data_IF_022298069717
#
_entry.id   IF_022298069717
#
_cell.length_a   1.000
_cell.length_b   1.000
_cell.length_c   1.000
_cell.angle_alpha   90.00
_cell.angle_beta   90.00
_cell.angle_gamma   90.00
#
_symmetry.space_group_name_H-M   'P 1'
#
loop_
_entity.id
_entity.type
_entity.pdbx_description
1 polymer ?
#
# COMPACT_ATOMS: atom_id res chain seq x y z
N UNK A 1 37.73 -38.77 -14.44
CA UNK A 1 37.00 -38.42 -13.46
C UNK A 1 35.76 -38.02 -13.65
N UNK A 2 34.92 -38.58 -13.30
CA UNK A 2 33.56 -37.77 -13.01
C UNK A 2 32.93 -36.91 -12.37
N UNK A 3 32.92 -36.03 -12.96
CA UNK A 3 32.37 -34.37 -12.85
C UNK A 3 30.87 -35.15 -11.69
N UNK A 4 31.33 -35.28 -10.04
CA UNK A 4 30.08 -35.12 -9.50
C UNK A 4 29.11 -33.90 -9.53
N UNK A 5 28.25 -34.30 -10.59
CA UNK A 5 26.85 -33.12 -10.86
C UNK A 5 26.73 -32.54 -9.59
N UNK A 6 26.72 -31.52 -9.16
CA UNK A 6 26.05 -30.77 -8.03
C UNK A 6 24.44 -31.05 -7.97
N UNK A 7 24.18 -31.54 -6.70
CA UNK A 7 22.60 -31.58 -6.63
C UNK A 7 21.71 -29.98 -7.51
N UNK A 8 22.10 -29.52 -6.93
CA UNK A 8 21.99 -27.84 -7.01
C UNK A 8 21.77 -27.32 -8.40
N UNK A 9 23.02 -27.88 -9.56
CA UNK A 9 22.79 -27.62 -10.74
C UNK A 9 22.20 -28.75 -11.60
N UNK A 10 21.58 -29.83 -11.04
CA UNK A 10 20.50 -30.66 -11.88
C UNK A 10 19.37 -29.74 -11.31
N UNK A 11 18.93 -29.35 -10.05
CA UNK A 11 17.83 -28.26 -9.64
C UNK A 11 17.83 -27.43 -10.65
N UNK A 12 18.61 -26.75 -10.97
CA UNK A 12 18.96 -25.36 -12.00
C UNK A 12 18.43 -26.08 -13.31
N UNK A 13 18.95 -27.06 -14.10
CA UNK A 13 18.55 -27.11 -15.29
C UNK A 13 17.20 -28.15 -15.25
N UNK A 14 16.34 -28.44 -14.06
CA UNK A 14 15.30 -29.18 -14.23
C UNK A 14 14.05 -27.71 -13.78
N UNK A 15 14.47 -27.06 -13.43
CA UNK A 15 13.68 -25.42 -13.63
C UNK A 15 13.91 -25.09 -14.57
N UNK A 16 15.32 -24.73 -15.44
CA UNK A 16 15.42 -24.08 -16.85
C UNK A 16 13.90 -24.82 -17.72
N UNK A 17 14.90 -26.39 -17.83
CA UNK A 17 13.78 -28.03 -19.04
C UNK A 17 12.07 -27.14 -18.59
N UNK A 18 11.78 -27.07 -17.20
CA UNK A 18 10.78 -27.35 -17.24
C UNK A 18 10.04 -25.71 -17.56
N UNK A 19 10.39 -24.69 -18.25
CA UNK A 19 10.57 -22.93 -17.99
C UNK A 19 10.82 -23.29 -20.02
N UNK A 20 11.39 -23.83 -20.16
CA UNK A 20 11.31 -23.88 -21.61
C UNK A 20 9.84 -24.11 -22.68
N UNK A 21 10.00 -23.16 -23.33
CA UNK A 21 8.98 -23.46 -24.68
C UNK A 21 7.85 -22.84 -24.09
N UNK A 22 7.45 -22.53 -22.35
CA UNK A 22 6.16 -22.20 -21.96
C UNK A 22 5.82 -20.76 -21.99
N UNK A 23 4.46 -20.66 -22.74
CA UNK A 23 3.88 -18.78 -22.74
C UNK A 23 4.29 -18.49 -21.49
N UNK A 24 4.27 -16.86 -21.55
CA UNK A 24 4.31 -16.63 -20.52
C UNK A 24 3.70 -16.90 -19.13
N UNK A 25 2.33 -16.33 -19.35
CA UNK A 25 1.18 -17.28 -17.86
C UNK A 25 1.63 -18.69 -17.45
N UNK A 26 1.65 -19.65 -18.36
CA UNK A 26 2.09 -20.53 -17.63
C UNK A 26 3.48 -20.60 -16.70
N UNK A 27 4.40 -19.96 -17.60
CA UNK A 27 5.96 -19.12 -16.92
C UNK A 27 5.76 -18.46 -15.27
N UNK A 28 4.98 -17.81 -15.40
CA UNK A 28 4.40 -16.73 -14.47
C UNK A 28 3.81 -17.82 -13.27
N UNK A 29 3.01 -18.76 -13.37
CA UNK A 29 2.58 -19.41 -12.96
C UNK A 29 3.20 -20.57 -12.10
N UNK A 30 3.90 -21.06 -12.97
CA UNK A 30 5.39 -22.21 -12.30
C UNK A 30 6.22 -21.66 -11.60
N UNK A 31 6.56 -20.28 -12.08
CA UNK A 31 7.51 -19.63 -10.86
C UNK A 31 6.94 -19.34 -9.85
N UNK A 32 5.85 -18.95 -9.73
CA UNK A 32 5.12 -18.84 -8.73
C UNK A 32 4.88 -19.79 -7.53
N UNK A 33 4.70 -21.58 -8.24
CA UNK A 33 4.83 -22.49 -7.38
C UNK A 33 5.80 -23.10 -6.78
N UNK A 34 6.96 -22.90 -7.56
CA UNK A 34 8.51 -22.59 -7.39
C UNK A 34 8.70 -22.28 -6.03
N UNK A 35 8.37 -21.19 -6.36
CA UNK A 35 8.49 -19.90 -5.02
C UNK A 35 7.86 -20.31 -4.04
N UNK A 36 6.47 -20.37 -4.07
CA UNK A 36 6.04 -21.11 -2.52
C UNK A 36 6.68 -21.98 -2.24
N UNK A 37 6.66 -22.94 -2.72
CA UNK A 37 7.47 -24.97 -2.92
C UNK A 37 8.92 -23.95 -1.82
N UNK A 38 9.54 -23.20 -1.92
CA UNK A 38 10.92 -22.87 -1.72
C UNK A 38 10.55 -21.96 -0.18
N UNK A 39 9.77 -21.14 -0.34
CA UNK A 39 8.93 -20.46 0.81
C UNK A 39 8.71 -21.29 2.00
N UNK A 40 7.79 -22.68 1.84
CA UNK A 40 7.18 -23.67 2.84
C UNK A 40 8.44 -24.40 3.26
N UNK A 41 9.45 -24.49 2.69
CA UNK A 41 11.00 -25.07 3.15
C UNK A 41 11.87 -23.71 4.02
N UNK A 42 11.69 -22.36 3.71
CA UNK A 42 12.65 -21.60 4.13
C UNK A 42 12.09 -21.19 5.78
N UNK A 43 13.19 -20.70 6.15
CA UNK A 43 13.47 -20.67 7.76
C UNK A 43 12.79 -19.17 8.11
N UNK A 44 12.50 -17.98 6.95
CA UNK A 44 11.66 -17.13 6.77
C UNK A 44 10.56 -17.22 6.60
N UNK A 45 9.61 -18.27 6.48
CA UNK A 45 8.30 -18.74 5.96
C UNK A 45 7.18 -17.91 6.86
N UNK A 46 7.72 -17.10 8.18
CA UNK A 46 6.77 -16.61 8.83
C UNK A 46 7.01 -15.05 8.31
N UNK A 47 7.97 -14.14 7.68
CA UNK A 47 7.70 -13.13 6.90
C UNK A 47 7.30 -13.05 6.02
N UNK A 48 6.12 -12.52 5.21
CA UNK A 48 5.74 -12.04 3.99
C UNK A 48 6.40 -11.69 2.89
N UNK A 49 7.46 -11.20 3.01
CA UNK A 49 8.65 -10.69 1.98
C UNK A 49 9.10 -11.86 1.46
N UNK A 50 9.23 -13.20 2.28
CA UNK A 50 9.76 -14.23 2.40
C UNK A 50 9.42 -15.13 0.29
N UNK A 51 7.94 -14.67 0.30
CA UNK A 51 7.52 -15.15 -0.84
C UNK A 51 5.94 -14.14 -1.45
N UNK A 52 7.25 -13.43 -2.60
CA UNK A 52 6.74 -12.27 -3.65
C UNK A 52 6.20 -13.41 -5.09
N UNK A 53 4.63 -13.10 -4.53
CA UNK A 53 3.40 -13.93 -5.83
C UNK A 53 3.51 -12.63 -6.41
N UNK A 54 3.73 -12.93 -8.26
CA UNK A 54 3.19 -12.22 -9.04
C UNK A 54 1.60 -12.36 -9.46
N UNK A 55 0.76 -12.01 -9.51
CA UNK A 55 -0.38 -11.70 -9.65
C UNK A 55 -0.90 -10.92 -10.92
N UNK A 56 -2.08 -11.13 -11.44
CA UNK A 56 -2.84 -10.65 -12.40
C UNK A 56 -3.59 -9.46 -12.04
N UNK A 57 -3.28 -8.16 -12.53
CA UNK A 57 -4.29 -6.98 -11.93
C UNK A 57 -5.26 -7.18 -11.68
N UNK A 58 -5.85 -7.87 -12.38
CA UNK A 58 -7.82 -7.73 -11.81
C UNK A 58 -8.15 -8.76 -11.37
N UNK A 59 -7.08 -9.25 -10.49
CA UNK A 59 -7.19 -10.05 -9.05
C UNK A 59 -6.90 -9.61 -8.42
N UNK A 60 -6.31 -7.75 -7.86
CA UNK A 60 -6.08 -6.81 -7.15
C UNK A 60 -7.38 -6.23 -6.85
N UNK A 61 -7.55 -6.06 -5.68
CA UNK A 61 -8.95 -4.89 -5.44
C UNK A 61 -8.32 -3.42 -4.19
N UNK A 62 -8.44 -2.41 -4.77
CA UNK A 62 -8.11 -1.46 -3.67
C UNK A 62 -9.18 -1.01 -2.80
N UNK A 63 -8.68 -1.23 -1.61
CA UNK A 63 -9.69 -1.31 -0.14
C UNK A 63 -10.24 0.59 -0.40
N UNK A 64 -11.70 0.40 0.62
CA UNK A 64 -12.31 1.64 0.45
C UNK A 64 -11.98 2.68 2.09
N UNK A 65 -11.04 2.04 2.63
CA UNK A 65 -10.45 3.05 3.43
C UNK A 65 -9.41 3.44 3.50
N UNK A 66 -8.54 3.38 2.14
CA UNK A 66 -7.31 3.93 2.37
C UNK A 66 -7.60 5.61 2.83
N UNK A 67 -6.48 6.41 3.87
CA UNK A 67 -6.99 7.83 3.93
C UNK A 67 -5.82 8.54 3.16
N UNK A 68 -4.81 7.91 2.37
CA UNK A 68 -3.46 8.39 2.10
C UNK A 68 -4.54 8.99 0.10
N UNK A 69 -4.37 10.31 0.01
CA UNK A 69 -4.18 11.19 -1.01
C UNK A 69 -2.83 10.95 -1.65
N UNK A 70 -2.46 11.23 -2.57
CA UNK A 70 -1.06 11.53 -3.07
C UNK A 70 -1.92 12.65 -4.32
N UNK A 71 -0.42 13.57 -4.69
CA UNK A 71 -0.99 15.15 -5.27
C UNK A 71 -0.57 14.21 -6.76
N UNK A 72 -0.93 15.00 -7.98
CA UNK A 72 -0.80 14.31 -8.99
C UNK A 72 1.03 14.27 -9.42
N UNK A 73 2.05 15.44 -8.71
CA UNK A 73 3.20 15.52 -9.21
C UNK A 73 4.24 14.30 -8.44
N UNK A 74 3.68 13.84 -7.62
CA UNK A 74 3.85 12.67 -6.46
C UNK A 74 3.56 11.47 -6.94
N UNK A 75 2.50 11.25 -8.17
CA UNK A 75 2.01 10.17 -8.40
C UNK A 75 2.96 9.76 -9.86
N UNK A 76 3.43 11.34 -10.78
CA UNK A 76 4.33 11.08 -11.60
C UNK A 76 5.42 10.55 -11.01
N UNK A 77 6.04 11.41 -10.17
CA UNK A 77 7.40 10.55 -9.98
C UNK A 77 7.30 9.30 -9.15
N UNK A 78 6.56 8.51 -8.75
CA UNK A 78 6.00 7.03 -8.61
C UNK A 78 6.54 6.57 -9.83
N UNK A 79 5.56 7.12 -10.73
CA UNK A 79 5.53 6.08 -12.06
C UNK A 79 7.33 6.46 -12.61
N UNK A 80 7.80 7.31 -12.93
CA UNK A 80 9.27 7.74 -12.71
C UNK A 80 10.16 6.60 -12.74
N UNK A 81 9.71 6.50 -11.42
CA UNK A 81 10.57 5.52 -9.74
C UNK A 81 10.62 3.93 -10.32
N UNK A 82 9.85 3.97 -10.60
CA UNK A 82 9.02 2.31 -10.83
C UNK A 82 9.58 2.29 -12.18
N UNK A 83 9.37 2.80 -13.16
CA UNK A 83 9.91 2.87 -14.53
C UNK A 83 11.66 2.33 -14.51
N UNK A 84 11.96 3.63 -13.66
CA UNK A 84 13.88 3.28 -13.54
C UNK A 84 14.19 1.99 -13.14
N UNK A 85 13.34 1.87 -11.75
CA UNK A 85 13.64 0.86 -10.58
C UNK A 85 13.58 -0.41 -10.76
N UNK A 86 12.51 -0.34 -11.38
CA UNK A 86 11.47 -1.52 -11.74
C UNK A 86 10.56 -1.31 -9.85
N UNK A 87 9.60 -2.57 -9.46
CA UNK A 87 9.30 -3.07 -8.35
C UNK A 87 10.16 -3.52 -7.29
N UNK A 88 10.40 -2.16 -6.50
CA UNK A 88 11.55 -2.56 -5.75
C UNK A 88 10.84 -3.10 -4.27
N UNK A 89 9.36 -3.19 -3.70
CA UNK A 89 8.89 -3.14 -3.22
C UNK A 89 7.57 -4.16 -3.23
N UNK A 90 7.02 -4.73 -2.94
CA UNK A 90 5.80 -5.61 -3.46
C UNK A 90 4.13 -5.02 -3.06
N UNK A 91 3.36 -5.13 -3.11
CA UNK A 91 2.09 -4.76 -2.64
C UNK A 91 1.94 -5.76 -1.62
N UNK A 92 1.47 -4.75 -0.47
CA UNK A 92 0.99 -5.84 0.42
C UNK A 92 -0.24 -5.94 0.66
N UNK A 93 -1.29 -7.08 0.63
CA UNK A 93 -2.34 -7.83 -0.10
C UNK A 93 -3.11 -8.43 1.06
N UNK A 94 -4.13 -8.78 1.38
CA UNK A 94 -4.85 -9.91 2.33
C UNK A 94 -6.01 -10.23 1.38
N UNK A 95 -6.25 -12.17 1.44
CA UNK A 95 -7.01 -12.80 0.46
C UNK A 95 -8.24 -12.38 0.80
N UNK A 96 -9.00 -12.47 -0.06
CA UNK A 96 -10.60 -12.06 -0.07
C UNK A 96 -10.97 -13.75 -1.07
N UNK A 97 -12.29 -14.06 -0.81
CA UNK A 97 -12.94 -15.00 -1.22
C UNK A 97 -11.98 -15.21 -3.14
N UNK A 98 -12.60 -14.37 -3.60
CA UNK A 98 -12.47 -14.38 -5.22
C UNK A 98 -11.65 -13.44 -5.76
N UNK A 99 -10.55 -12.53 -4.42
CA UNK A 99 -10.16 -11.29 -5.26
C UNK A 99 -8.79 -11.17 -3.55
N UNK A 100 -7.95 -10.68 -4.30
CA UNK A 100 -6.94 -9.93 -3.49
C UNK A 100 -7.16 -8.53 -3.10
N UNK A 101 -7.34 -8.03 -1.50
CA UNK A 101 -7.47 -6.73 -1.01
C UNK A 101 -5.97 -6.07 -1.09
N UNK A 102 -5.78 -4.68 -1.28
CA UNK A 102 -4.64 -3.84 -1.34
C UNK A 102 -4.73 -3.62 0.31
N UNK A 103 -3.67 -3.73 1.19
CA UNK A 103 -3.77 -3.22 2.85
C UNK A 103 -2.52 -2.10 2.61
N UNK A 104 -1.22 -2.03 1.70
CA UNK A 104 -0.32 -1.03 1.57
C UNK A 104 -0.05 -1.10 0.06
N UNK A 105 0.41 -0.36 -0.55
CA UNK A 105 1.41 0.04 -1.65
C UNK A 105 0.18 0.10 -2.81
N UNK A 106 -1.17 1.39 -1.83
CA UNK A 106 -2.77 1.39 -3.26
C UNK A 106 -1.25 2.04 -4.15
N UNK A 107 -0.90 3.26 -4.16
CA UNK A 107 -0.52 4.20 -5.39
C UNK A 107 0.28 3.05 -5.80
N UNK A 108 1.25 2.32 -5.88
CA UNK A 108 1.95 1.56 -6.73
C UNK A 108 1.03 0.09 -7.38
N UNK A 109 0.15 -0.10 -6.86
CA UNK A 109 -0.95 -0.75 -7.17
C UNK A 109 -1.39 0.16 -8.71
N UNK A 110 -2.14 1.56 -8.22
CA UNK A 110 -2.12 2.30 -9.17
C UNK A 110 -1.85 2.66 -10.26
N UNK A 111 -0.05 2.91 -9.92
CA UNK A 111 0.68 2.88 -11.70
C UNK A 111 0.97 1.76 -12.22
N UNK A 112 0.63 0.76 -11.42
CA UNK A 112 0.63 -0.51 -12.28
C UNK A 112 -0.68 -0.77 -13.12
N UNK A 113 -1.59 -0.21 -12.71
CA UNK A 113 -2.94 -0.46 -13.45
C UNK A 113 -3.21 0.78 -14.70
N UNK A 114 -2.61 2.01 -14.43
CA UNK A 114 -2.89 3.01 -15.14
C UNK A 114 -1.97 3.74 -16.07
N UNK A 115 -0.73 3.63 -15.67
CA UNK A 115 0.55 3.50 -16.41
C UNK A 115 0.54 2.66 -17.72
N UNK A 116 0.30 3.12 -18.88
CA UNK A 116 0.25 1.89 -20.04
C UNK A 116 2.06 1.74 -20.30
N UNK A 117 3.14 2.80 -19.94
CA UNK A 117 4.36 2.01 -20.34
C UNK A 117 4.75 1.17 -18.62
N UNK A 118 4.33 0.94 -17.74
CA UNK A 118 4.80 0.20 -16.69
C UNK A 118 4.18 -1.12 -16.98
N UNK A 119 2.32 -1.16 -16.84
CA UNK A 119 1.38 -2.05 -17.57
C UNK A 119 2.13 -3.15 -18.33
N UNK A 120 2.34 -2.58 -19.46
CA UNK A 120 3.23 -3.13 -20.54
C UNK A 120 4.19 -3.92 -20.20
N UNK A 121 5.34 -3.37 -19.55
CA UNK A 121 6.71 -3.64 -19.15
C UNK A 121 6.33 -4.98 -18.26
N UNK A 122 5.56 -5.09 -17.13
CA UNK A 122 4.75 -6.05 -16.31
C UNK A 122 4.36 -6.77 -17.07
N UNK A 123 3.34 -6.70 -18.06
CA UNK A 123 2.81 -7.92 -18.68
C UNK A 123 1.46 -7.99 -18.28
N UNK A 124 0.63 -7.37 -17.33
CA UNK A 124 -1.01 -7.18 -16.68
C UNK A 124 -0.21 -7.68 -15.52
N UNK A 125 0.78 -8.05 -14.41
CA UNK A 125 1.13 -8.86 -13.34
C UNK A 125 1.55 -7.71 -12.37
N UNK A 126 0.95 -7.67 -11.26
CA UNK A 126 1.27 -7.05 -9.95
C UNK A 126 2.24 -7.60 -8.87
N UNK A 127 3.59 -7.17 -8.59
CA UNK A 127 4.30 -8.29 -7.58
C UNK A 127 3.57 -8.08 -6.24
N UNK A 128 2.98 -9.58 -5.20
CA UNK A 128 2.58 -9.07 -4.26
C UNK A 128 2.80 -10.06 -3.02
N UNK A 129 2.67 -9.72 -1.51
CA UNK A 129 2.84 -10.21 -0.66
C UNK A 129 1.70 -10.55 -0.05
N UNK A 130 1.04 -11.59 0.87
CA UNK A 130 -0.15 -11.60 1.93
C UNK A 130 0.59 -11.45 3.02
N UNK A 131 0.02 -10.52 4.06
CA UNK A 131 0.27 -10.38 5.55
C UNK A 131 0.01 -11.89 6.28
N UNK A 132 0.24 -11.72 7.33
CA UNK A 132 0.07 -12.72 8.45
C UNK A 132 -1.66 -13.42 8.28
N UNK A 133 -1.90 -14.36 8.08
CA UNK A 133 -3.47 -14.89 8.13
C UNK A 133 -4.25 -14.80 9.45
N UNK A 134 -3.48 -14.28 10.74
CA UNK A 134 -3.86 -13.99 11.87
C UNK A 134 -5.10 -12.95 11.67
N UNK A 135 -5.04 -11.79 10.94
CA UNK A 135 -5.75 -10.93 11.30
C UNK A 135 -6.84 -10.89 10.26
N UNK A 136 -7.86 -11.93 10.34
CA UNK A 136 -9.34 -11.96 9.73
C UNK A 136 -9.89 -11.36 9.36
N UNK A 137 -10.37 -10.37 10.76
CA UNK A 137 -11.82 -9.36 10.59
C UNK A 137 -11.49 -8.06 9.72
N UNK A 138 -12.28 -7.13 9.14
CA UNK A 138 -11.89 -6.04 8.38
C UNK A 138 -11.28 -5.26 9.24
N UNK A 139 -12.00 -4.90 10.70
CA UNK A 139 -11.03 -4.08 11.72
C UNK A 139 -9.37 -4.26 11.43
N UNK A 140 -9.12 -5.56 11.80
CA UNK A 140 -7.89 -5.92 11.55
C UNK A 140 -6.91 -5.32 10.74
N UNK A 141 -8.03 -5.42 9.46
CA UNK A 141 -7.33 -5.05 7.91
C UNK A 141 -6.76 -3.70 7.74
N UNK A 142 -8.61 -2.91 8.44
CA UNK A 142 -8.20 -1.54 8.59
C UNK A 142 -7.01 -0.68 9.96
N UNK A 143 -7.11 -1.49 10.90
CA UNK A 143 -5.72 -1.17 11.31
C UNK A 143 -4.04 -1.72 10.82
N UNK A 144 -4.14 -2.69 10.10
CA UNK A 144 -2.84 -2.84 9.66
C UNK A 144 -2.73 -1.88 8.25
N UNK A 145 -3.96 -1.57 7.83
CA UNK A 145 -3.14 0.02 6.91
C UNK A 145 -3.00 0.88 7.07
N UNK A 146 -3.44 1.69 8.29
CA UNK A 146 -3.14 2.41 8.83
C UNK A 146 -1.97 2.19 10.16
N UNK A 147 -1.34 1.01 10.25
CA UNK A 147 0.03 1.08 10.78
C UNK A 147 0.88 1.00 10.02
N UNK A 148 0.89 0.81 8.64
CA UNK A 148 1.46 0.80 7.31
C UNK A 148 1.16 2.16 6.57
N UNK A 149 0.88 3.18 6.78
CA UNK A 149 0.93 4.38 6.13
C UNK A 149 1.46 5.04 7.90
N UNK A 150 0.65 5.21 8.34
CA UNK A 150 1.23 5.98 10.06
C UNK A 150 2.88 6.67 10.13
N UNK A 151 3.60 4.81 9.41
CA UNK A 151 4.54 5.11 9.96
C UNK A 151 5.49 5.43 9.24
N UNK A 152 4.83 6.42 8.05
CA UNK A 152 5.66 7.17 6.99
C UNK A 152 5.43 8.43 6.51
N UNK A 153 4.68 8.80 7.85
CA UNK A 153 4.61 10.36 7.69
C UNK A 153 2.86 10.58 8.37
N UNK A 154 2.76 12.51 8.03
CA UNK A 154 1.49 13.07 8.01
C UNK A 154 0.16 12.49 7.29
N UNK A 155 -0.68 12.83 7.88
CA UNK A 155 -2.20 12.06 7.39
C UNK A 155 -3.06 13.59 7.74
N UNK A 156 -4.57 13.20 6.97
CA UNK A 156 -5.50 13.64 6.94
C UNK A 156 -6.31 13.73 8.55
N UNK A 157 -6.52 14.55 8.83
CA UNK A 157 -7.04 14.57 10.12
C UNK A 157 -8.53 13.89 10.10
N UNK A 158 -8.95 14.38 9.07
CA UNK A 158 -10.64 14.06 8.72
C UNK A 158 -10.49 12.35 8.40
N UNK A 159 -9.87 11.90 7.73
CA UNK A 159 -9.72 10.17 7.45
C UNK A 159 -9.51 9.32 8.39
N UNK A 160 -8.46 10.30 9.54
CA UNK A 160 -8.21 9.34 10.58
C UNK A 160 -8.90 9.22 11.69
N UNK A 161 -10.16 10.56 11.53
CA UNK A 161 -11.50 10.54 12.61
C UNK A 161 -12.71 9.64 12.04
N UNK A 162 -12.69 9.36 10.89
CA UNK A 162 -13.78 8.58 10.15
C UNK A 162 -13.19 6.80 10.55
N UNK A 163 -11.91 6.38 10.33
CA UNK A 163 -11.38 5.20 10.59
C UNK A 163 -11.23 4.97 12.18
N UNK A 164 -10.96 5.82 13.05
CA UNK A 164 -11.05 5.91 14.18
C UNK A 164 -12.56 5.55 14.81
N UNK A 165 -13.40 6.39 14.52
CA UNK A 165 -15.35 5.74 14.48
C UNK A 165 -15.88 4.41 13.97
N UNK A 166 -14.97 3.98 12.75
CA UNK A 166 -15.40 2.76 12.01
C UNK A 166 -14.92 1.50 12.86
N UNK A 167 -13.82 1.87 13.43
CA UNK A 167 -13.12 0.80 14.86
C UNK A 167 -13.86 0.34 15.75
N UNK A 168 -14.50 2.23 16.71
CA UNK A 168 -15.49 2.26 17.78
C UNK A 168 -16.45 1.34 17.19
N UNK A 169 -17.33 1.77 16.26
CA UNK A 169 -18.51 1.18 15.96
C UNK A 169 -18.24 -0.72 15.62
N UNK A 170 -17.31 -1.21 15.62
CA UNK A 170 -16.67 -2.60 15.65
C UNK A 170 -16.64 -2.66 17.12
N UNK A 171 -16.61 -2.59 18.11
CA UNK A 171 -16.68 -2.28 19.45
C UNK A 171 -14.60 -2.51 19.80
N UNK A 172 -14.28 -1.72 19.19
CA UNK A 172 -12.97 -1.80 19.96
C UNK A 172 -12.68 -0.17 20.94
N UNK A 173 -12.21 -1.22 21.86
CA UNK A 173 -11.96 0.15 23.11
C UNK A 173 -10.40 1.33 22.23
N UNK A 174 -10.33 2.15 23.07
CA UNK A 174 -9.77 3.09 23.21
C UNK A 174 -8.52 3.26 23.19
N UNK A 175 -7.83 1.91 24.25
CA UNK A 175 -6.74 1.71 23.96
C UNK A 175 -6.10 0.54 23.46
N UNK A 176 -7.00 -0.36 22.59
CA UNK A 176 -6.82 -1.25 21.49
C UNK A 176 -6.80 -0.14 20.08
N UNK A 177 -7.95 0.95 19.83
CA UNK A 177 -7.15 1.61 18.95
C UNK A 177 -5.89 2.67 19.07
N UNK A 178 -5.73 2.95 20.19
CA UNK A 178 -4.85 3.99 20.49
C UNK A 178 -2.80 3.01 20.18
N UNK A 179 -3.48 1.76 20.56
CA UNK A 179 -1.98 0.75 20.96
C UNK A 179 -1.82 0.29 19.41
N UNK A 180 -3.11 -0.33 18.66
CA UNK A 180 -3.27 -0.92 17.11
C UNK A 180 -2.53 0.44 16.21
N UNK A 181 -3.03 1.99 16.48
CA UNK A 181 -2.89 2.77 15.41
C UNK A 181 -1.56 3.84 15.70
N UNK A 182 -1.01 3.25 16.69
CA UNK A 182 -0.15 4.46 17.63
C UNK A 182 -0.19 5.67 17.98
N UNK A 183 -1.32 5.38 18.53
CA UNK A 183 -2.19 6.96 18.99
C UNK A 183 -1.37 7.10 20.52
N UNK A 184 -2.06 8.18 21.27
CA UNK A 184 -2.13 8.43 22.10
C UNK A 184 -3.61 8.18 22.73
N UNK A 185 -4.23 8.15 24.20
CA UNK A 185 -5.75 8.03 24.16
C UNK A 185 -6.28 9.23 24.01
N UNK A 186 -5.82 10.86 24.03
CA UNK A 186 -6.05 12.06 23.96
C UNK A 186 -6.64 12.20 22.84
N UNK A 187 -5.93 11.27 21.94
CA UNK A 187 -5.64 11.71 19.95
C UNK A 187 -6.91 10.94 19.77
N UNK A 188 -7.36 9.83 20.13
CA UNK A 188 -8.31 9.12 19.83
C UNK A 188 -9.29 9.59 19.90
N UNK A 189 -9.89 10.18 21.65
CA UNK A 189 -10.64 11.32 22.19
C UNK A 189 -11.22 11.87 21.34
N UNK A 190 -10.21 13.07 21.22
CA UNK A 190 -10.37 14.13 20.07
C UNK A 190 -10.84 13.58 18.33
N UNK A 191 -10.16 12.82 18.20
CA UNK A 191 -10.61 12.10 16.53
C UNK A 191 -11.84 11.73 16.72
N UNK A 192 -12.27 10.94 17.50
CA UNK A 192 -13.70 10.71 18.11
C UNK A 192 -14.77 11.86 18.40
N UNK A 193 -14.78 13.28 19.11
CA UNK A 193 -14.95 14.40 19.34
C UNK A 193 -15.34 15.13 17.87
N UNK A 194 -14.13 14.86 16.97
CA UNK A 194 -14.40 15.79 15.71
C UNK A 194 -15.56 15.16 14.86
N UNK A 195 -15.63 13.70 14.87
CA UNK A 195 -16.56 13.45 13.89
C UNK A 195 -17.86 13.61 14.66
N UNK A 196 -18.16 13.16 16.12
CA UNK A 196 -19.35 13.18 16.70
C UNK A 196 -19.74 14.88 16.82
N UNK A 197 -19.05 15.62 16.59
CA UNK A 197 -19.17 17.16 15.95
C UNK A 197 -20.12 17.29 14.98
N UNK A 198 -19.27 16.57 13.94
CA UNK A 198 -19.09 16.90 12.50
C UNK A 198 -20.93 16.04 12.22
N UNK A 199 -21.13 14.62 12.81
CA UNK A 199 -22.70 14.35 12.95
C UNK A 199 -23.96 14.84 13.66
N UNK A 200 -23.44 15.25 14.58
CA UNK A 200 -24.14 16.14 15.63
C UNK A 200 -24.66 17.65 14.82
N UNK A 201 -23.71 18.15 13.38
CA UNK A 201 -23.94 19.65 12.94
C UNK A 201 -24.32 19.33 11.73
N UNK A 202 -24.24 17.83 10.88
CA UNK A 202 -24.97 17.75 9.58
C UNK A 202 -25.47 18.50 9.17
N UNK A 203 -27.04 18.82 10.26
CA UNK A 203 -28.28 18.98 9.64
C UNK A 203 -28.49 20.60 10.25
N UNK A 204 -27.67 20.58 10.58
CA UNK A 204 -27.95 22.44 10.91
C UNK A 204 -27.14 23.56 10.08
N UNK A 205 -28.30 24.32 9.23
CA UNK A 205 -27.76 25.61 8.89
C UNK A 205 -26.77 26.65 9.20
N UNK A 206 -25.82 26.40 9.85
CA UNK A 206 -24.53 27.31 10.08
C UNK A 206 -24.46 28.72 9.45
N UNK A 207 -25.01 29.74 10.21
CA UNK A 207 -23.82 30.88 9.53
C UNK A 207 -22.88 30.85 8.41
N UNK A 208 -22.43 31.72 7.99
CA UNK A 208 -21.41 31.45 6.91
C UNK A 208 -20.00 32.78 8.13
N UNK A 209 -20.47 33.17 9.36
CA UNK A 209 -19.51 33.63 10.11
C UNK A 209 -18.97 32.50 10.73
N UNK A 210 -19.14 31.27 10.56
CA UNK A 210 -18.00 30.08 11.31
C UNK A 210 -17.73 29.14 10.61
N UNK A 211 -17.35 29.59 9.13
CA UNK A 211 -16.83 29.09 8.27
C UNK A 211 -15.73 30.30 7.84
N UNK A 212 -14.82 30.37 9.14
CA UNK A 212 -13.57 31.39 9.31
C UNK A 212 -12.38 30.22 9.13
N UNK A 213 -11.56 31.12 8.15
CA UNK A 213 -10.15 31.26 8.72
C UNK A 213 -9.36 29.63 9.08
N UNK A 214 -9.73 28.81 9.39
CA UNK A 214 -9.12 27.93 9.96
C UNK A 214 -8.58 26.82 8.87
N UNK A 215 -9.32 26.78 7.50
CA UNK A 215 -8.50 26.17 6.35
C UNK A 215 -7.26 26.49 5.34
N UNK A 216 -7.29 28.22 5.53
CA UNK A 216 -6.58 28.70 4.34
C UNK A 216 -5.39 29.29 4.80
N UNK A 217 -4.30 28.66 5.84
CA UNK A 217 -3.26 29.11 6.04
C UNK A 217 -2.31 27.95 6.14
N UNK A 218 -2.59 26.91 4.72
CA UNK A 218 -1.01 25.89 4.67
C UNK A 218 -1.06 25.82 2.97
N UNK A 219 -1.55 26.98 2.64
CA UNK A 219 -0.44 27.41 1.26
C UNK A 219 0.10 28.54 1.60
N UNK A 220 1.20 28.53 2.13
CA UNK A 220 2.35 29.35 1.75
C UNK A 220 3.00 28.78 0.40
N UNK A 221 2.53 30.11 -0.82
CA UNK A 221 3.45 29.76 -2.27
C UNK A 221 4.91 30.47 -1.90
N UNK A 222 5.97 29.97 -2.34
CA UNK A 222 7.16 29.94 -2.03
C UNK A 222 7.03 30.48 -3.35
N UNK A 223 6.86 32.00 -3.55
CA UNK A 223 7.32 32.59 -4.84
C UNK A 223 9.32 32.90 -5.11
N UNK A 224 9.60 31.62 -5.74
CA UNK A 224 11.68 32.40 -5.94
C UNK A 224 11.58 33.18 -7.07
N UNK A 225 11.55 34.42 -6.36
CA UNK A 225 12.01 35.42 -7.21
C UNK A 225 13.31 35.58 -7.82
N UNK A 226 13.27 34.99 -8.96
CA UNK A 226 14.38 34.98 -9.99
C UNK A 226 15.55 36.40 -10.00
N UNK A 227 16.15 36.49 -9.20
CA UNK A 227 17.22 37.65 -9.15
C UNK A 227 18.65 36.67 -9.96
N UNK A 228 18.54 36.84 -11.48
CA UNK A 228 19.10 36.88 -12.36
C UNK A 228 19.37 38.09 -12.94
N UNK A 229 19.88 39.21 -12.23
CA UNK A 229 20.80 40.67 -13.25
C UNK A 229 21.95 40.76 -12.41
N UNK A 230 23.01 40.72 -12.71
CA UNK A 230 23.92 41.47 -12.60
C UNK A 230 25.12 41.52 -13.31
N UNK A 231 25.45 41.95 -14.66
CA UNK A 231 26.65 42.04 -14.83
C UNK A 231 27.75 42.68 -14.38
N UNK A 232 28.82 42.64 -14.27
CA UNK A 232 29.86 43.09 -14.19
C UNK A 232 31.67 42.48 -14.70
N UNK A 233 31.74 43.28 -16.28
CA UNK A 233 32.66 43.46 -16.47
C UNK A 233 34.04 42.27 -16.35
#
# INVERSE_FOLDING_TARGET
MEQLNNPLDQIKNDITNLLLGKEFNDSVSIMNEIREHIHNLSPFKNEPVDFVKWVEIDSVVANDYNPNKVAPPEMELLEVSILNDGYTQPIVTWPREDKIEVIDGFHRNRVGRESKLVKERIKGYLPTVIIRKEQSEKSDRIASTIRHNRARGKHVVSAMSDIVIELKRRNWSDERVAKELGMDSDEVLRLCQISGLAEAFENEDFSEAWVSEIFDEDYVTIDFEDNDSESIL
#
